data_IF_508941146907
#
_entry.id   IF_508941146907
#
_cell.length_a   1.000
_cell.length_b   1.000
_cell.length_c   1.000
_cell.angle_alpha   90.00
_cell.angle_beta   90.00
_cell.angle_gamma   90.00
#
_symmetry.space_group_name_H-M   'P 1'
#
loop_
_entity.id
_entity.type
_entity.pdbx_description
1 polymer ?
#
# COMPACT_ATOMS: atom_id res chain seq x y z
N UNK A 1 15.11 -3.81 28.90
CA UNK A 1 14.81 -2.38 28.00
C UNK A 1 15.19 -2.64 26.51
N UNK A 2 14.41 -3.66 25.21
CA UNK A 2 14.89 -4.01 24.26
C UNK A 2 15.02 -2.49 23.32
N UNK A 3 15.67 -2.25 22.75
CA UNK A 3 16.24 -1.16 21.90
C UNK A 3 15.47 -0.18 21.08
N UNK A 4 15.02 1.05 21.45
CA UNK A 4 14.41 2.10 20.59
C UNK A 4 14.27 2.07 19.20
N UNK A 5 15.02 1.18 18.67
CA UNK A 5 15.17 1.32 17.04
C UNK A 5 14.25 0.13 16.32
N UNK A 6 13.91 -0.53 17.07
CA UNK A 6 13.40 -1.91 16.28
C UNK A 6 11.86 -1.23 16.68
N UNK A 7 11.08 -1.11 17.61
CA UNK A 7 10.16 -0.68 17.94
C UNK A 7 9.54 0.80 16.65
N UNK A 8 11.08 1.42 16.89
CA UNK A 8 10.69 2.79 15.45
C UNK A 8 10.43 2.06 14.21
N UNK A 9 11.56 1.06 13.66
CA UNK A 9 11.31 0.44 12.31
C UNK A 9 9.86 -0.28 11.88
N UNK A 10 9.37 -1.19 12.60
CA UNK A 10 7.89 -1.63 12.69
C UNK A 10 6.80 -0.12 12.18
N UNK A 11 6.85 0.56 13.48
CA UNK A 11 5.68 1.82 13.25
C UNK A 11 6.15 2.56 11.80
N UNK A 12 7.53 2.82 11.58
CA UNK A 12 7.76 3.05 10.08
C UNK A 12 6.90 2.14 9.02
N UNK A 13 7.25 0.62 9.11
CA UNK A 13 6.58 -0.08 8.49
C UNK A 13 5.28 -0.11 8.27
N UNK A 14 4.66 -0.22 9.11
CA UNK A 14 2.87 0.27 9.58
C UNK A 14 2.75 1.71 8.74
N UNK A 15 3.23 2.98 9.24
CA UNK A 15 2.88 3.89 8.72
C UNK A 15 3.26 4.19 6.76
N UNK A 16 3.85 3.41 6.50
CA UNK A 16 4.52 3.16 4.81
C UNK A 16 3.17 2.42 4.91
N UNK A 17 2.42 0.96 4.98
CA UNK A 17 1.55 0.22 4.61
C UNK A 17 0.08 1.49 4.64
N UNK A 18 0.47 2.47 5.07
CA UNK A 18 -1.31 3.17 5.82
C UNK A 18 -0.68 4.59 4.19
N UNK A 19 0.23 4.81 4.00
CA UNK A 19 0.16 5.56 3.07
C UNK A 19 -0.17 5.10 1.68
N UNK A 20 0.29 3.57 1.04
CA UNK A 20 0.13 2.96 0.77
C UNK A 20 -1.21 2.21 0.26
N UNK A 21 -2.25 2.37 1.46
CA UNK A 21 -3.18 1.68 1.15
C UNK A 21 -4.33 3.27 1.15
N UNK A 22 -3.63 4.47 1.06
CA UNK A 22 -4.43 5.85 1.00
C UNK A 22 -4.16 6.05 -0.47
N UNK A 23 -2.94 5.31 -1.00
CA UNK A 23 -2.74 5.34 -2.70
C UNK A 23 -3.31 4.55 -3.75
N UNK A 24 -3.59 3.72 -3.08
CA UNK A 24 -4.75 2.69 -3.37
C UNK A 24 -6.29 2.81 -3.83
N UNK A 25 -6.67 3.19 -2.72
CA UNK A 25 -8.27 4.42 -1.74
C UNK A 25 -8.02 5.70 -3.32
N UNK A 26 -6.92 5.97 -3.19
CA UNK A 26 -7.47 7.53 -3.69
C UNK A 26 -7.40 7.07 -5.61
N UNK A 27 -6.45 5.90 -6.14
CA UNK A 27 -6.68 5.72 -7.39
C UNK A 27 -7.82 5.15 -7.72
N UNK A 28 -8.43 3.88 -6.79
CA UNK A 28 -10.04 3.58 -6.96
C UNK A 28 -11.16 4.59 -7.11
N UNK A 29 -10.88 5.38 -6.27
CA UNK A 29 -11.96 6.41 -6.49
C UNK A 29 -11.48 7.41 -7.48
N UNK A 30 -10.36 7.56 -8.10
CA UNK A 30 -10.29 8.56 -9.53
C UNK A 30 -10.96 7.21 -10.42
N UNK A 31 -10.77 6.09 -10.66
CA UNK A 31 -11.06 5.07 -11.43
C UNK A 31 -13.16 5.43 -11.31
N UNK A 32 -13.44 5.18 -10.32
CA UNK A 32 -15.10 5.30 -10.19
C UNK A 32 -15.53 7.04 -10.97
N UNK A 33 -14.74 7.91 -10.72
CA UNK A 33 -15.15 9.21 -10.84
C UNK A 33 -15.03 9.04 -12.51
N UNK A 34 -14.56 8.56 -12.93
CA UNK A 34 -14.38 8.60 -14.52
C UNK A 34 -14.98 7.39 -15.10
N UNK A 35 -15.35 6.53 -14.41
CA UNK A 35 -16.82 5.55 -15.00
C UNK A 35 -17.56 6.59 -14.53
N UNK A 36 -18.04 7.17 -13.45
CA UNK A 36 -19.19 7.88 -13.29
C UNK A 36 -19.76 8.82 -14.45
N UNK A 37 -18.55 9.69 -15.14
CA UNK A 37 -18.22 10.97 -15.42
C UNK A 37 -18.40 10.61 -16.93
N UNK A 38 -17.83 9.38 -17.76
CA UNK A 38 -17.74 8.87 -19.15
C UNK A 38 -19.10 7.79 -19.46
N UNK A 39 -19.86 8.43 -20.48
CA UNK A 39 -20.43 7.94 -20.91
C UNK A 39 -20.41 6.25 -21.71
N UNK A 40 -19.10 6.71 -21.89
CA UNK A 40 -18.27 4.94 -23.09
C UNK A 40 -17.89 4.16 -21.57
N UNK A 41 -17.89 4.17 -20.20
CA UNK A 41 -17.45 3.45 -19.35
C UNK A 41 -16.28 3.04 -19.29
N UNK A 42 -15.25 3.32 -20.40
CA UNK A 42 -14.08 2.57 -20.53
C UNK A 42 -12.83 3.07 -19.65
N UNK A 43 -12.25 2.74 -18.59
CA UNK A 43 -11.41 3.29 -17.80
C UNK A 43 -10.13 3.37 -18.86
N UNK A 44 -9.86 4.44 -18.84
CA UNK A 44 -8.16 4.92 -19.53
C UNK A 44 -7.34 4.14 -19.09
N UNK A 45 -6.30 3.71 -19.84
CA UNK A 45 -5.08 3.08 -19.66
C UNK A 45 -4.58 3.71 -18.55
N UNK A 46 -3.99 4.60 -18.53
CA UNK A 46 -3.61 5.46 -17.56
C UNK A 46 -4.47 5.42 -16.15
N UNK A 47 -5.25 5.00 -15.73
CA UNK A 47 -5.78 5.13 -14.76
C UNK A 47 -5.98 3.48 -14.16
N UNK A 48 -5.85 2.59 -14.99
CA UNK A 48 -5.88 1.38 -14.76
C UNK A 48 -3.93 1.12 -14.16
N UNK A 49 -2.79 1.60 -15.08
CA UNK A 49 -1.63 1.57 -14.69
C UNK A 49 -1.37 2.23 -13.46
N UNK A 50 -2.00 3.76 -12.83
CA UNK A 50 -1.85 3.78 -11.22
C UNK A 50 -2.30 2.92 -10.55
N UNK A 51 -3.55 2.69 -10.53
CA UNK A 51 -4.17 1.33 -9.94
C UNK A 51 -3.47 0.23 -9.74
N UNK A 52 -2.70 -0.37 -10.80
CA UNK A 52 -2.08 -1.61 -10.27
C UNK A 52 -0.79 -1.17 -9.83
N UNK A 53 -0.01 -0.10 -9.88
CA UNK A 53 1.23 0.66 -9.24
C UNK A 53 0.84 0.85 -7.97
N UNK A 54 -0.07 1.16 -7.21
CA UNK A 54 -0.51 1.47 -6.14
C UNK A 54 -0.53 0.53 -5.26
N UNK A 55 -1.57 -0.72 -5.88
CA UNK A 55 -1.43 -2.06 -5.85
C UNK A 55 -0.15 -3.09 -5.12
N UNK A 56 0.70 -3.01 -6.29
CA UNK A 56 2.14 -3.37 -6.10
C UNK A 56 3.07 -2.96 -5.06
N UNK A 57 2.80 -1.72 -4.93
CA UNK A 57 3.14 -0.97 -3.21
C UNK A 57 2.79 -0.95 -2.34
N UNK A 58 1.16 -1.25 -2.07
CA UNK A 58 1.05 -1.95 -1.23
C UNK A 58 1.25 -3.18 -0.53
N UNK A 59 1.65 -3.85 -1.77
CA UNK A 59 1.58 -5.63 -1.56
C UNK A 59 3.33 -5.45 -1.07
N UNK A 60 4.50 -4.61 -1.58
CA UNK A 60 5.68 -4.29 -1.19
C UNK A 60 6.03 -3.83 0.25
N UNK A 61 5.48 -2.97 0.70
CA UNK A 61 4.63 -2.41 2.10
C UNK A 61 4.39 -3.16 2.95
N UNK A 62 3.70 -4.12 2.58
CA UNK A 62 3.05 -5.57 3.87
C UNK A 62 4.44 -6.42 3.62
N UNK A 63 4.97 -6.95 2.59
CA UNK A 63 5.64 -7.99 3.18
C UNK A 63 7.12 -7.49 3.53
N UNK A 64 7.35 -6.14 3.36
CA UNK A 64 8.32 -5.60 4.14
C UNK A 64 7.81 -5.45 5.98
N UNK A 65 6.62 -5.60 5.94
CA UNK A 65 6.29 -4.97 7.63
C UNK A 65 6.34 -7.44 8.25
N UNK A 66 5.74 -8.29 7.06
CA UNK A 66 5.96 -9.48 7.39
C UNK A 66 7.22 -9.76 7.43
N UNK A 67 7.92 -9.29 7.12
CA UNK A 67 9.57 -9.98 6.99
C UNK A 67 10.35 -9.04 8.50
N UNK A 68 9.40 -7.96 8.89
CA UNK A 68 9.99 -7.60 10.29
C UNK A 68 9.00 -8.29 11.60
N UNK A 69 8.27 -8.65 11.34
CA UNK A 69 7.32 -9.64 12.27
C UNK A 69 7.90 -10.73 12.34
N UNK A 70 8.48 -11.78 11.37
CA UNK A 70 8.59 -12.46 11.27
C UNK A 70 10.20 -13.15 12.02
N UNK A 71 10.70 -11.96 11.97
CA UNK A 71 12.29 -11.69 12.39
C UNK A 71 12.18 -11.42 13.95
N UNK A 72 11.06 -10.71 14.18
CA UNK A 72 10.52 -10.67 15.56
C UNK A 72 10.07 -12.22 16.32
N UNK A 73 9.67 -13.05 15.28
CA UNK A 73 8.90 -14.23 15.93
C UNK A 73 9.81 -15.33 15.92
N UNK A 74 11.05 -15.17 15.06
CA UNK A 74 12.14 -16.78 15.51
C UNK A 74 12.63 -16.81 16.58
N UNK A 75 12.76 -17.74 17.43
CA UNK A 75 13.17 -18.16 18.74
C UNK A 75 14.94 -18.06 18.20
N UNK A 76 15.83 -17.44 19.10
CA UNK A 76 17.51 -17.01 19.31
C UNK A 76 17.72 -18.97 19.28
#
# INVERSE_FOLDING_TARGET
MGPPVKDASEAAAVERVAIAAREVQLASLALETHFKQSEDGTPTPLHMARLTAAAQELQAARDALDALLAVKTAPY
#
